data_IF_874897282178
#
_entry.id   IF_874897282178
#
_cell.length_a   1.000
_cell.length_b   1.000
_cell.length_c   1.000
_cell.angle_alpha   90.00
_cell.angle_beta   90.00
_cell.angle_gamma   90.00
#
_symmetry.space_group_name_H-M   'P 1'
#
loop_
_entity.id
_entity.type
_entity.pdbx_description
1 polymer ?
#
# COMPACT_ATOMS: atom_id res chain seq x y z
N UNK A 1 37.25 19.77 -1.48
CA UNK A 1 35.73 19.66 -1.72
C UNK A 1 35.20 20.73 -0.90
N UNK A 2 34.46 22.12 -1.10
CA UNK A 2 33.82 23.25 -0.77
C UNK A 2 32.34 22.41 -0.72
N UNK A 3 31.71 22.60 0.39
CA UNK A 3 30.29 22.36 0.25
C UNK A 3 29.37 23.36 -0.44
N UNK A 4 28.13 22.57 -0.97
CA UNK A 4 27.36 23.76 -1.68
C UNK A 4 26.31 24.78 -0.37
N UNK A 5 25.97 25.39 -1.14
CA UNK A 5 24.67 26.24 -0.45
C UNK A 5 23.74 25.52 0.59
N UNK A 6 24.11 25.55 1.59
CA UNK A 6 22.76 24.86 2.73
C UNK A 6 23.06 23.84 3.02
N UNK A 7 24.81 23.27 2.64
CA UNK A 7 25.21 22.81 3.85
C UNK A 7 25.75 23.09 5.23
N UNK A 8 25.51 22.06 5.95
CA UNK A 8 25.83 22.36 7.34
C UNK A 8 27.13 21.56 7.70
N UNK A 9 27.71 21.59 8.77
CA UNK A 9 29.44 20.89 9.04
C UNK A 9 29.18 21.23 10.59
N UNK A 10 29.05 19.96 11.09
CA UNK A 10 29.40 19.39 12.60
C UNK A 10 29.98 18.37 13.24
N UNK A 11 31.34 18.16 13.94
CA UNK A 11 31.89 17.59 14.19
C UNK A 11 32.55 16.41 13.59
N UNK A 12 32.89 17.32 12.14
CA UNK A 12 33.65 16.52 11.33
C UNK A 12 32.64 15.60 9.96
N UNK A 13 31.35 16.20 10.19
CA UNK A 13 30.34 15.67 9.52
C UNK A 13 29.91 16.39 8.34
N UNK A 14 29.15 16.42 7.58
CA UNK A 14 28.80 17.68 6.32
C UNK A 14 26.97 16.74 6.22
N UNK A 15 26.29 17.60 6.86
CA UNK A 15 24.97 17.28 6.38
C UNK A 15 24.29 17.73 5.38
N UNK A 16 23.71 17.11 4.49
CA UNK A 16 22.93 17.84 3.32
C UNK A 16 21.98 18.63 3.83
N UNK A 17 21.09 19.75 3.05
CA UNK A 17 20.27 20.50 3.18
C UNK A 17 18.82 20.01 3.70
N UNK A 18 17.91 19.95 4.23
CA UNK A 18 16.99 19.07 4.12
C UNK A 18 16.05 19.08 2.74
N UNK A 19 15.99 18.20 2.42
CA UNK A 19 15.14 17.52 1.36
C UNK A 19 13.43 18.66 1.02
N UNK A 20 13.23 18.71 0.10
CA UNK A 20 12.13 20.13 -0.09
C UNK A 20 11.01 19.22 -0.31
N UNK A 21 9.65 19.35 0.41
CA UNK A 21 8.66 18.33 0.99
C UNK A 21 7.77 17.94 -0.42
N UNK A 22 7.25 16.95 -0.63
CA UNK A 22 6.63 16.40 -2.06
C UNK A 22 5.29 17.29 -2.40
N UNK A 23 5.63 17.64 -3.87
CA UNK A 23 4.17 18.37 -3.97
C UNK A 23 3.37 17.32 -3.67
N UNK A 24 1.67 18.59 -3.70
CA UNK A 24 0.52 17.53 -3.76
C UNK A 24 0.34 16.90 -5.15
N UNK A 25 0.70 16.86 -6.34
CA UNK A 25 1.20 16.18 -7.15
C UNK A 25 1.94 14.69 -7.30
N UNK A 26 2.75 14.96 -6.41
CA UNK A 26 3.81 13.69 -6.20
C UNK A 26 3.22 12.90 -5.09
N UNK A 27 2.72 13.51 -4.01
CA UNK A 27 1.51 12.79 -3.36
C UNK A 27 0.41 11.61 -3.63
N UNK A 28 -0.07 12.40 -4.82
CA UNK A 28 -1.16 11.74 -5.80
C UNK A 28 -0.56 10.46 -6.60
N UNK A 29 0.36 11.32 -6.88
CA UNK A 29 1.37 9.96 -8.05
C UNK A 29 1.36 8.35 -7.30
N UNK A 30 2.09 9.07 -6.16
CA UNK A 30 2.62 8.19 -5.00
C UNK A 30 1.56 7.06 -4.66
N UNK A 31 0.61 7.89 -3.84
CA UNK A 31 -0.88 7.25 -3.15
C UNK A 31 -1.43 6.31 -4.86
N UNK A 32 -1.59 6.55 -6.02
CA UNK A 32 -1.92 5.84 -7.00
C UNK A 32 -1.28 4.55 -7.15
N UNK A 33 0.11 5.21 -7.03
CA UNK A 33 1.30 3.70 -7.57
C UNK A 33 0.69 2.76 -6.32
N UNK A 34 1.06 3.44 -5.24
CA UNK A 34 0.36 2.58 -4.02
C UNK A 34 -1.11 1.38 -3.98
N UNK A 35 -1.86 2.20 -4.28
CA UNK A 35 -3.58 1.44 -4.95
C UNK A 35 -2.86 0.32 -5.88
N UNK A 36 -2.25 0.79 -6.51
CA UNK A 36 -2.01 -0.40 -7.80
C UNK A 36 -1.22 -1.56 -7.28
N UNK A 37 -0.08 -1.23 -5.94
CA UNK A 37 0.43 -2.50 -5.55
C UNK A 37 -0.49 -3.07 -4.44
N UNK A 38 -1.24 -2.25 -4.03
CA UNK A 38 -2.12 -2.96 -3.04
C UNK A 38 -3.50 -3.98 -3.61
N UNK A 39 -3.85 -3.39 -4.85
CA UNK A 39 -4.64 -4.25 -5.83
C UNK A 39 -3.95 -5.21 -6.29
N UNK A 40 -2.92 -5.55 -6.56
CA UNK A 40 -1.96 -6.58 -7.09
C UNK A 40 -1.72 -7.42 -5.74
N UNK A 41 -1.73 -7.30 -4.52
CA UNK A 41 -1.40 -8.22 -3.49
C UNK A 41 -2.70 -8.55 -3.25
N UNK A 42 -4.04 -7.66 -3.33
CA UNK A 42 -5.27 -8.01 -2.80
C UNK A 42 -5.32 -9.22 -3.87
N UNK A 43 -5.24 -8.88 -5.35
CA UNK A 43 -5.74 -10.24 -6.06
C UNK A 43 -4.86 -11.46 -5.73
N UNK A 44 -3.72 -11.61 -5.55
CA UNK A 44 -2.70 -12.32 -5.07
C UNK A 44 -3.37 -13.28 -3.98
N UNK A 45 -4.39 -12.55 -2.72
CA UNK A 45 -4.50 -13.19 -1.51
C UNK A 45 -5.85 -13.86 -1.88
N UNK A 46 -6.98 -13.43 -2.55
CA UNK A 46 -8.47 -13.73 -2.81
C UNK A 46 -7.81 -14.85 -3.62
N UNK A 47 -7.22 -14.98 -4.45
CA UNK A 47 -6.76 -16.57 -5.22
C UNK A 47 -6.26 -17.36 -4.35
N UNK A 48 -5.23 -17.24 -3.30
CA UNK A 48 -4.45 -18.31 -2.39
C UNK A 48 -5.89 -18.68 -1.14
N UNK A 49 -6.49 -17.68 -0.97
CA UNK A 49 -8.04 -17.85 -0.33
C UNK A 49 -8.66 -18.66 -0.80
N UNK A 50 -9.15 -18.58 -1.97
CA UNK A 50 -10.10 -19.37 -2.92
C UNK A 50 -9.50 -20.70 -3.22
N UNK A 51 -8.04 -20.83 -3.38
CA UNK A 51 -7.13 -21.79 -3.61
C UNK A 51 -7.85 -22.99 -2.30
N UNK A 52 -7.37 -22.21 -1.13
CA UNK A 52 -7.65 -23.30 0.33
C UNK A 52 -9.22 -23.60 0.16
N UNK A 53 -9.75 -22.72 0.14
CA UNK A 53 -11.32 -23.38 0.64
C UNK A 53 -11.46 -24.48 -0.35
N UNK A 54 -10.86 -23.91 -2.01
CA UNK A 54 -11.09 -25.56 -3.06
C UNK A 54 -10.68 -26.99 -2.47
N UNK A 55 -9.01 -26.44 -1.74
CA UNK A 55 -8.51 -27.40 -1.45
C UNK A 55 -9.01 -28.10 0.05
N UNK A 56 -10.17 -27.59 0.47
CA UNK A 56 -10.72 -27.78 2.12
C UNK A 56 -9.39 -28.10 2.99
N UNK A 57 -8.39 -26.79 2.61
CA UNK A 57 -6.95 -27.03 3.38
C UNK A 57 -7.00 -25.97 4.40
N UNK A 58 -7.43 -26.14 5.88
CA UNK A 58 -7.91 -25.60 7.25
C UNK A 58 -6.51 -25.37 8.52
N UNK A 59 -5.51 -26.30 7.74
CA UNK A 59 -3.89 -26.86 8.41
C UNK A 59 -4.25 -25.02 9.12
N UNK A 60 -4.58 -25.45 10.83
CA UNK A 60 -4.01 -23.97 11.54
C UNK A 60 -4.83 -22.94 11.22
N UNK A 61 -6.03 -23.09 10.58
CA UNK A 61 -7.28 -21.69 10.64
C UNK A 61 -8.80 -22.29 10.82
N UNK A 62 -9.76 -21.97 10.52
CA UNK A 62 -10.86 -22.47 10.16
C UNK A 62 -11.59 -21.95 9.18
N UNK A 63 -12.43 -22.68 8.40
CA UNK A 63 -12.89 -22.41 6.92
C UNK A 63 -13.87 -20.92 7.16
N UNK A 64 -14.32 -20.79 8.30
CA UNK A 64 -15.28 -19.70 8.79
C UNK A 64 -13.93 -18.15 8.52
N UNK A 65 -13.08 -18.65 9.10
CA UNK A 65 -11.73 -17.86 9.31
C UNK A 65 -11.49 -17.48 7.84
N UNK A 66 -10.92 -18.19 7.40
CA UNK A 66 -10.39 -18.08 5.56
C UNK A 66 -11.61 -17.51 4.68
N UNK A 67 -12.70 -17.72 5.10
CA UNK A 67 -14.08 -16.77 4.12
C UNK A 67 -14.29 -15.39 4.71
N UNK A 68 -14.08 -15.36 6.07
CA UNK A 68 -14.43 -13.42 6.11
C UNK A 68 -12.80 -13.02 5.98
N UNK A 69 -11.57 -13.60 5.71
CA UNK A 69 -10.51 -12.78 5.58
C UNK A 69 -10.79 -12.88 3.58
N UNK A 70 -11.76 -13.61 2.91
CA UNK A 70 -11.65 -13.46 1.94
C UNK A 70 -12.62 -12.44 1.62
N UNK A 71 -13.97 -12.21 1.91
CA UNK A 71 -14.71 -10.86 2.31
C UNK A 71 -14.10 -9.78 2.35
N UNK A 72 -12.66 -9.40 3.51
CA UNK A 72 -12.55 -8.41 3.63
C UNK A 72 -11.80 -8.35 2.63
N UNK A 73 -10.73 -9.49 1.90
CA UNK A 73 -9.81 -8.45 0.62
C UNK A 73 -10.67 -8.56 -0.21
N UNK A 74 -11.66 -8.97 -0.93
CA UNK A 74 -12.54 -8.55 -1.70
C UNK A 74 -12.98 -7.06 -1.68
N UNK A 75 -13.25 -7.06 -0.24
CA UNK A 75 -14.33 -5.79 -0.40
C UNK A 75 -13.21 -4.85 -0.40
N UNK A 76 -12.00 -4.99 0.13
CA UNK A 76 -10.73 -4.27 0.05
C UNK A 76 -9.95 -3.46 -1.53
N UNK A 77 -10.07 -4.93 -2.48
CA UNK A 77 -10.05 -4.71 -3.73
C UNK A 77 -11.19 -3.75 -4.27
N UNK A 78 -12.16 -4.29 -4.18
CA UNK A 78 -13.17 -3.22 -4.83
C UNK A 78 -12.88 -1.56 -4.40
N UNK A 79 -12.82 -1.46 -3.26
CA UNK A 79 -12.18 -0.05 -2.81
C UNK A 79 -11.05 0.50 -3.23
N UNK A 80 -10.16 -0.24 -3.98
CA UNK A 80 -8.68 0.08 -4.24
C UNK A 80 -9.07 0.07 -6.12
N UNK A 81 -10.26 -0.50 -6.48
CA UNK A 81 -10.38 -0.34 -8.02
C UNK A 81 -11.35 0.75 -8.08
N UNK A 82 -12.50 0.98 -6.90
CA UNK A 82 -12.82 2.25 -7.20
C UNK A 82 -12.10 4.03 -6.88
N UNK A 83 -10.88 3.71 -6.04
CA UNK A 83 -9.74 4.65 -5.89
C UNK A 83 -9.17 5.52 -6.90
N UNK A 84 -8.63 3.84 -7.42
CA UNK A 84 -7.85 3.83 -8.66
C UNK A 84 -8.53 4.33 -10.20
N UNK A 85 -9.75 4.26 -10.45
CA UNK A 85 -10.59 4.79 -11.25
C UNK A 85 -10.83 6.38 -10.92
N UNK A 86 -11.07 6.80 -9.75
CA UNK A 86 -11.34 8.54 -9.54
C UNK A 86 -9.81 9.30 -10.04
N UNK A 87 -8.82 8.43 -9.97
CA UNK A 87 -7.28 8.99 -10.43
C UNK A 87 -6.68 9.82 -10.07
N UNK A 88 -7.31 10.77 -9.19
CA UNK A 88 -7.00 12.18 -8.65
C UNK A 88 -5.72 11.93 -7.16
N UNK A 89 -5.73 10.68 -6.43
CA UNK A 89 -4.81 10.26 -5.79
C UNK A 89 -4.72 11.49 -4.90
N UNK A 90 -5.79 11.90 -4.63
CA UNK A 90 -5.86 12.88 -3.19
C UNK A 90 -6.06 12.58 -1.93
N UNK A 91 -7.30 11.54 -2.39
CA UNK A 91 -7.78 10.94 -0.89
C UNK A 91 -7.17 9.75 -0.41
N UNK A 92 -7.34 9.59 0.88
CA UNK A 92 -6.68 8.59 2.05
C UNK A 92 -6.48 7.58 0.59
N UNK A 93 -5.26 6.80 1.19
CA UNK A 93 -5.42 5.08 0.52
C UNK A 93 -6.44 4.41 1.50
N UNK A 94 -7.06 3.54 0.60
CA UNK A 94 -8.10 2.68 1.24
C UNK A 94 -6.73 1.42 2.15
N UNK A 95 -7.65 1.10 3.05
CA UNK A 95 -6.93 0.06 4.34
C UNK A 95 -8.08 -1.18 4.27
N UNK A 96 -7.39 -2.43 4.03
CA UNK A 96 -7.74 -3.56 4.56
C UNK A 96 -8.73 -3.42 5.76
N UNK A 97 -9.83 -3.68 6.25
CA UNK A 97 -10.11 -3.72 7.42
C UNK A 97 -9.74 -5.10 7.93
N UNK A 98 -9.59 -4.85 9.21
CA UNK A 98 -9.34 -6.10 10.02
C UNK A 98 -10.07 -7.25 9.94
N UNK A 99 -9.32 -8.34 9.91
CA UNK A 99 -9.96 -9.94 9.51
C UNK A 99 -9.80 -10.12 11.30
#
# INVERSE_FOLDING_TARGET
PTPGIGWSYANGVFTPPPSPPLTPENIAAKNLAQAQAAYNVATSKITALNEQIADADYAGTTEAEVSAALISWTDYRKQLRAYIKTGDGRLALPVVQAM
#
